data_IF_589174719550
#
_entry.id   IF_589174719550
#
_cell.length_a   1.000
_cell.length_b   1.000
_cell.length_c   1.000
_cell.angle_alpha   90.00
_cell.angle_beta   90.00
_cell.angle_gamma   90.00
#
_symmetry.space_group_name_H-M   'P 1'
#
loop_
_entity.id
_entity.type
_entity.pdbx_description
1 polymer ?
#
# COMPACT_ATOMS: atom_id res chain seq x y z
N UNK A 1 -5.75 4.67 -10.44
CA UNK A 1 -6.70 4.30 -9.36
C UNK A 1 -6.03 5.51 -8.32
N UNK A 2 -6.87 6.32 -7.75
CA UNK A 2 -6.47 7.37 -6.55
C UNK A 2 -6.26 6.62 -5.35
N UNK A 3 -5.72 7.48 -4.52
CA UNK A 3 -5.57 6.84 -3.17
C UNK A 3 -6.55 6.61 -2.78
N UNK A 4 -6.47 5.40 -2.04
CA UNK A 4 -7.93 4.88 -1.15
C UNK A 4 -7.40 4.27 0.62
N UNK A 5 -8.06 4.68 1.56
CA UNK A 5 -7.96 4.09 2.20
C UNK A 5 -9.03 2.92 2.66
N UNK A 6 -8.35 1.90 2.58
CA UNK A 6 -9.31 0.80 2.42
C UNK A 6 -9.16 0.17 3.81
N UNK A 7 -8.62 0.46 5.05
CA UNK A 7 -8.80 -0.02 6.09
C UNK A 7 -7.86 -1.51 6.44
N UNK A 8 -7.38 -2.02 5.24
CA UNK A 8 -6.25 -3.12 5.04
C UNK A 8 -5.55 -2.96 5.60
N UNK A 9 -4.92 -1.64 5.52
CA UNK A 9 -3.82 -1.49 5.80
C UNK A 9 -2.75 -1.15 7.01
N UNK A 10 -4.34 -1.34 7.98
CA UNK A 10 -3.52 -1.05 9.63
C UNK A 10 -3.25 -1.97 10.27
N UNK A 11 -3.31 -3.12 9.41
CA UNK A 11 -3.25 -5.20 10.37
C UNK A 11 -2.38 -5.69 9.02
N UNK A 12 -1.07 -5.97 9.52
CA UNK A 12 -0.26 -6.80 8.85
C UNK A 12 -0.95 -8.11 8.63
N UNK A 13 -2.10 -8.42 8.97
CA UNK A 13 -2.56 -9.98 8.92
C UNK A 13 -3.45 -9.92 7.10
N UNK A 14 -3.86 -8.46 7.30
CA UNK A 14 -4.59 -7.59 6.33
C UNK A 14 -3.84 -8.08 4.80
N UNK A 15 -3.05 -8.00 5.07
CA UNK A 15 -1.47 -7.34 3.69
C UNK A 15 -1.65 -8.78 2.88
N UNK A 16 -1.94 -9.86 2.73
CA UNK A 16 -2.55 -10.62 1.92
C UNK A 16 -4.01 -9.98 0.97
N UNK A 17 -4.83 -10.16 1.25
CA UNK A 17 -6.19 -9.10 1.23
C UNK A 17 -6.11 -8.01 0.60
N UNK A 18 -5.23 -6.57 1.00
CA UNK A 18 -4.66 -5.66 0.09
C UNK A 18 -3.89 -6.06 -1.24
N UNK A 19 -2.93 -7.09 -0.59
CA UNK A 19 -2.50 -7.26 -2.73
C UNK A 19 -3.21 -7.83 -3.45
N UNK A 20 -4.08 -8.83 -2.46
CA UNK A 20 -4.88 -9.20 -3.72
C UNK A 20 -6.11 -8.42 -4.59
N UNK A 21 -6.28 -7.73 -3.58
CA UNK A 21 -7.09 -6.26 -4.03
C UNK A 21 -6.38 -5.29 -5.17
N UNK A 22 -5.17 -5.09 -4.79
CA UNK A 22 -4.20 -4.32 -6.01
C UNK A 22 -3.86 -4.79 -7.25
N UNK A 23 -3.69 -6.45 -6.96
CA UNK A 23 -3.09 -7.36 -7.89
C UNK A 23 -4.49 -7.36 -8.97
N UNK A 24 -5.72 -7.64 -8.77
CA UNK A 24 -6.99 -7.80 -9.36
C UNK A 24 -6.96 -6.22 -10.39
N UNK A 25 -6.81 -5.02 -9.68
CA UNK A 25 -6.59 -3.54 -10.16
C UNK A 25 -5.37 -3.90 -11.37
N UNK A 26 -4.54 -4.27 -11.13
CA UNK A 26 -3.17 -4.41 -12.21
C UNK A 26 -3.81 -5.18 -13.43
N UNK A 27 -4.23 -6.29 -13.26
CA UNK A 27 -4.42 -7.34 -13.97
C UNK A 27 -5.67 -6.88 -15.13
N UNK A 28 -6.61 -6.16 -14.45
CA UNK A 28 -7.51 -5.64 -15.05
C UNK A 28 -7.21 -3.82 -15.81
N UNK A 29 -5.86 -3.59 -15.92
CA UNK A 29 -5.29 -3.15 -16.67
C UNK A 29 -5.77 -1.43 -16.30
N UNK A 30 -5.25 -1.22 -14.86
CA UNK A 30 -5.40 0.51 -14.32
C UNK A 30 -4.17 1.16 -14.97
N UNK A 31 -3.82 2.03 -15.46
CA UNK A 31 -2.61 3.06 -15.89
C UNK A 31 -2.11 3.48 -14.73
N UNK A 32 -1.97 3.51 -13.15
CA UNK A 32 -1.32 3.81 -11.98
C UNK A 32 -2.39 3.47 -11.14
N UNK A 33 -1.77 2.92 -10.23
CA UNK A 33 -1.92 2.49 -8.96
C UNK A 33 -1.44 3.84 -7.52
N UNK A 34 -2.35 4.00 -6.94
CA UNK A 34 -1.34 4.64 -5.56
C UNK A 34 -2.54 4.21 -4.43
N UNK A 35 -1.85 4.02 -3.59
CA UNK A 35 -1.97 3.11 -2.50
C UNK A 35 -2.63 4.17 -1.28
N UNK A 36 -3.14 3.62 -0.48
CA UNK A 36 -3.65 4.31 0.80
C UNK A 36 -2.41 4.70 1.79
N UNK A 37 -2.66 5.58 2.63
CA UNK A 37 -1.82 6.65 3.54
C UNK A 37 -1.33 6.00 4.30
N UNK A 38 0.42 5.75 4.28
CA UNK A 38 1.65 4.82 5.08
C UNK A 38 2.51 6.04 5.97
N UNK A 39 2.59 6.23 6.91
CA UNK A 39 3.27 7.73 7.31
C UNK A 39 4.59 6.70 7.80
N UNK A 40 5.51 7.73 7.16
CA UNK A 40 7.37 7.23 7.13
C UNK A 40 7.75 7.95 8.95
N UNK A 41 6.93 8.15 9.87
CA UNK A 41 7.30 8.76 10.75
C UNK A 41 6.32 8.83 12.11
N UNK A 42 5.86 8.88 13.50
CA UNK A 42 5.26 9.11 14.30
C UNK A 42 4.21 10.53 13.96
N UNK A 43 5.37 11.43 13.29
CA UNK A 43 4.60 12.77 13.48
C UNK A 43 3.58 12.92 12.51
N UNK A 44 3.63 12.33 11.55
CA UNK A 44 2.91 12.32 10.40
C UNK A 44 1.67 10.90 10.52
N UNK A 45 1.55 10.51 11.56
CA UNK A 45 -0.22 9.80 12.21
C UNK A 45 -1.28 10.18 12.05
N UNK A 46 -1.66 10.25 11.61
CA UNK A 46 -3.33 11.00 11.85
C UNK A 46 -4.16 10.33 12.55
N UNK A 47 -4.17 9.21 12.86
CA UNK A 47 -5.27 8.20 13.26
C UNK A 47 -4.61 7.44 14.38
N UNK A 48 -4.61 6.61 15.51
CA UNK A 48 -4.82 5.75 16.02
C UNK A 48 -4.75 4.39 15.08
N UNK A 49 -3.72 3.96 15.43
CA UNK A 49 -3.41 2.76 14.69
C UNK A 49 -3.09 2.56 13.12
N UNK A 50 -3.00 3.79 12.66
CA UNK A 50 -2.88 3.83 11.30
C UNK A 50 -1.92 3.76 10.38
N UNK A 51 -1.39 3.04 9.63
CA UNK A 51 -0.61 2.44 9.14
C UNK A 51 0.81 3.11 8.76
N UNK A 52 2.03 2.30 9.21
CA UNK A 52 3.18 3.43 9.28
C UNK A 52 4.72 2.53 8.42
N UNK A 53 5.15 3.17 7.61
CA UNK A 53 6.81 2.63 7.55
C UNK A 53 8.17 3.43 8.11
N UNK A 54 8.03 3.12 9.54
CA UNK A 54 9.41 3.82 10.64
C UNK A 54 10.68 2.73 10.73
N UNK A 55 9.99 1.33 10.66
CA UNK A 55 11.01 0.46 10.44
C UNK A 55 11.31 -0.70 9.59
N UNK A 56 12.08 -1.61 9.62
CA UNK A 56 12.68 -3.04 8.75
C UNK A 56 11.59 -3.93 8.81
N UNK A 57 11.15 -4.43 10.21
CA UNK A 57 9.55 -5.17 10.13
C UNK A 57 8.64 -5.10 9.66
N UNK A 58 8.18 -3.60 9.37
CA UNK A 58 6.96 -3.30 8.78
C UNK A 58 7.34 -3.55 6.90
N UNK A 59 8.33 -3.73 6.42
CA UNK A 59 8.68 -3.96 5.22
C UNK A 59 8.03 -5.07 4.75
N UNK A 60 7.90 -6.11 5.47
CA UNK A 60 7.46 -7.58 5.05
C UNK A 60 5.94 -7.63 4.77
N UNK A 61 5.01 -6.90 4.95
CA UNK A 61 3.35 -6.52 4.88
C UNK A 61 3.49 -5.72 3.20
N UNK A 62 4.49 -4.64 3.24
CA UNK A 62 4.05 -3.85 1.88
C UNK A 62 4.65 -4.40 1.15
N UNK A 63 5.87 -5.78 0.72
CA UNK A 63 6.59 -6.17 0.00
C UNK A 63 5.61 -7.29 -0.36
N UNK A 64 4.81 -8.01 0.15
CA UNK A 64 3.90 -8.80 -0.35
C UNK A 64 2.58 -8.26 -1.16
N UNK A 65 2.76 -6.82 -1.09
CA UNK A 65 1.41 -6.02 -2.18
C UNK A 65 2.09 -5.67 -3.22
N UNK A 66 3.37 -5.22 -3.12
CA UNK A 66 4.37 -4.60 -4.03
C UNK A 66 4.40 -6.03 -5.18
N UNK A 67 4.78 -7.66 -4.26
CA UNK A 67 5.29 -8.40 -5.67
C UNK A 67 4.25 -8.94 -6.04
N UNK A 68 2.90 -8.77 -5.37
CA UNK A 68 1.69 -9.24 -5.68
C UNK A 68 1.36 -8.28 -7.16
N UNK A 69 1.20 -7.14 -7.18
CA UNK A 69 1.16 -6.30 -7.92
C UNK A 69 2.48 -6.50 -9.23
N UNK A 70 3.57 -6.67 -9.07
CA UNK A 70 4.29 -7.29 -10.13
C UNK A 70 3.85 -8.53 -10.50
N UNK A 71 3.73 -9.05 -9.88
CA UNK A 71 3.54 -10.45 -10.53
C UNK A 71 2.44 -10.58 -11.60
N UNK A 72 1.95 -9.37 -11.83
CA UNK A 72 0.71 -9.68 -12.95
C UNK A 72 1.04 -9.39 -14.22
N UNK A 73 2.91 -8.97 -14.38
CA UNK A 73 3.22 -8.23 -15.64
C UNK A 73 3.40 -6.69 -15.24
N UNK A 74 2.77 -6.01 -14.32
CA UNK A 74 2.80 -4.98 -14.11
C UNK A 74 3.93 -4.49 -13.86
N UNK A 75 5.00 -4.20 -14.98
CA UNK A 75 6.48 -3.52 -14.36
C UNK A 75 6.47 -2.42 -15.11
N UNK A 76 6.84 -1.06 -14.20
CA UNK A 76 6.86 0.34 -14.64
C UNK A 76 5.51 1.41 -14.53
N UNK A 77 4.61 1.28 -13.80
CA UNK A 77 3.80 1.84 -13.10
C UNK A 77 3.01 1.95 -11.79
N UNK A 78 3.94 1.09 -10.89
CA UNK A 78 3.16 0.88 -9.48
C UNK A 78 3.96 2.28 -8.80
N UNK A 79 2.87 3.23 -8.01
CA UNK A 79 3.35 4.07 -7.31
C UNK A 79 2.92 4.20 -5.91
N UNK A 80 3.63 3.59 -5.16
CA UNK A 80 3.41 4.09 -4.06
C UNK A 80 3.73 5.37 -3.10
N UNK A 81 2.89 6.11 -2.91
CA UNK A 81 3.28 7.01 -3.13
C UNK A 81 2.24 7.28 -1.54
N UNK A 82 2.91 7.78 -0.87
CA UNK A 82 2.49 8.31 0.87
C UNK A 82 2.98 9.66 1.08
N UNK A 83 2.05 10.86 0.65
CA UNK A 83 2.86 11.79 1.65
C UNK A 83 1.37 12.64 1.82
N UNK A 84 0.62 12.63 3.13
CA UNK A 84 -0.28 13.77 3.49
C UNK A 84 0.12 13.81 4.94
N UNK A 85 0.91 14.83 4.86
CA UNK A 85 1.23 15.92 6.15
C UNK A 85 0.20 17.25 5.64
N UNK A 86 -0.74 17.59 6.48
CA UNK A 86 -1.33 18.71 6.31
C UNK A 86 -0.72 19.17 7.58
#
# INVERSE_FOLDING_TARGET
MGSMHTGLEEDPHDAPKLAEFYAQRAAAGVALIVTGGISPNKQGVLLPHAATLMSEDQLASHQLVTDAVHKTGWENRFTDFTYWSL
#
